data_IF_755291369576
#
_entry.id   IF_755291369576
#
_cell.length_a   1.000
_cell.length_b   1.000
_cell.length_c   1.000
_cell.angle_alpha   90.00
_cell.angle_beta   90.00
_cell.angle_gamma   90.00
#
_symmetry.space_group_name_H-M   'P 1'
#
loop_
_entity.id
_entity.type
_entity.pdbx_description
1 polymer ?
#
# COMPACT_ATOMS: atom_id res chain seq x y z
N UNK A 1 -0.05 -9.37 -5.11
CA UNK A 1 1.04 -10.16 -4.11
C UNK A 1 0.16 -9.36 -3.26
N UNK A 2 -0.07 -10.11 -2.31
CA UNK A 2 -0.38 -9.31 -0.63
C UNK A 2 0.27 -8.45 0.09
N UNK A 3 -0.13 -7.85 0.86
CA UNK A 3 0.57 -6.48 1.34
C UNK A 3 1.66 -5.40 1.08
N UNK A 4 1.29 -5.36 -0.50
CA UNK A 4 1.77 -4.32 -2.00
C UNK A 4 0.96 -3.40 -1.56
N UNK A 5 1.61 -2.27 -1.28
CA UNK A 5 0.61 -0.63 -1.64
C UNK A 5 0.50 -0.60 -2.97
N UNK A 6 -1.06 -0.27 -2.96
CA UNK A 6 -1.27 0.57 -4.27
C UNK A 6 -1.41 1.18 -4.05
N UNK A 7 -1.25 2.39 -5.37
CA UNK A 7 -1.48 3.70 -6.00
C UNK A 7 -2.51 3.72 -7.47
N UNK A 8 -3.12 4.54 -7.54
CA UNK A 8 -3.53 5.22 -8.44
C UNK A 8 -2.11 5.74 -9.48
N UNK A 9 -2.81 5.27 -10.81
CA UNK A 9 -1.19 5.49 -11.94
C UNK A 9 -1.63 7.35 -12.61
N UNK A 10 -0.98 7.99 -12.17
CA UNK A 10 -0.98 9.30 -12.75
C UNK A 10 -1.86 9.83 -13.91
N UNK A 11 -2.72 10.44 -14.11
CA UNK A 11 -3.71 10.36 -15.52
C UNK A 11 -4.71 9.80 -15.76
N UNK A 12 -4.91 8.97 -14.58
CA UNK A 12 -5.76 7.56 -15.20
C UNK A 12 -6.66 7.62 -14.90
N UNK A 13 -7.42 7.43 -14.93
CA UNK A 13 -9.22 7.10 -14.19
C UNK A 13 -9.16 6.01 -13.38
N UNK A 14 -8.53 4.78 -14.10
CA UNK A 14 -9.12 3.91 -13.50
C UNK A 14 -8.01 3.14 -13.49
N UNK A 15 -6.78 3.21 -13.07
CA UNK A 15 -5.24 2.36 -13.19
C UNK A 15 -4.57 2.36 -12.27
N UNK A 16 -4.31 1.02 -11.78
CA UNK A 16 -3.64 1.25 -10.57
C UNK A 16 -2.15 0.61 -10.78
N UNK A 17 -1.18 0.36 -10.20
CA UNK A 17 -0.11 -0.04 -9.92
C UNK A 17 0.80 -0.06 -8.32
N UNK A 18 1.38 -0.04 -8.10
CA UNK A 18 2.37 -0.51 -6.99
C UNK A 18 2.65 0.74 -6.44
N UNK A 19 2.72 1.28 -5.39
CA UNK A 19 2.92 2.74 -5.37
C UNK A 19 4.40 3.35 -5.52
N UNK A 20 4.64 4.30 -5.88
CA UNK A 20 6.28 4.93 -6.41
C UNK A 20 6.36 6.20 -5.67
N UNK A 21 7.80 6.63 -5.72
CA UNK A 21 7.91 8.19 -5.22
C UNK A 21 6.69 9.19 -6.13
N UNK A 22 6.45 8.47 -7.31
CA UNK A 22 6.05 9.69 -8.03
C UNK A 22 4.39 9.44 -8.19
N UNK A 23 3.75 8.82 -7.25
CA UNK A 23 2.01 8.48 -7.13
C UNK A 23 2.28 8.62 -5.41
N UNK A 24 2.52 8.70 -4.53
CA UNK A 24 2.44 8.52 -3.11
C UNK A 24 1.50 9.06 -2.83
N UNK A 25 0.95 10.14 -3.12
CA UNK A 25 -0.64 11.03 -3.16
C UNK A 25 -1.32 10.39 -3.57
N UNK A 26 -1.29 9.34 -4.34
CA UNK A 26 -2.43 8.53 -5.49
C UNK A 26 -3.01 7.37 -4.81
N UNK A 27 -2.59 6.92 -3.17
CA UNK A 27 -2.59 5.72 -2.48
C UNK A 27 -3.93 5.26 -2.76
N UNK A 28 -4.54 4.39 -2.84
CA UNK A 28 -5.63 4.20 -2.45
C UNK A 28 -5.94 2.92 -1.25
N UNK A 29 -4.97 1.60 -1.32
CA UNK A 29 -4.89 0.84 -0.22
C UNK A 29 -4.51 -0.09 -0.10
N UNK A 30 -4.42 -1.02 0.19
CA UNK A 30 -3.09 -2.30 -0.27
C UNK A 30 -3.72 -3.18 -0.54
N UNK A 31 -2.83 -4.33 -1.65
CA UNK A 31 -3.14 -5.38 -1.85
C UNK A 31 -3.63 -6.82 -0.70
N UNK A 32 -4.63 -7.10 -1.08
CA UNK A 32 -4.96 -7.97 0.18
C UNK A 32 -5.21 -9.58 -0.72
N UNK A 33 -5.00 -10.75 0.46
CA UNK A 33 -5.55 -11.45 0.02
C UNK A 33 -6.69 -12.36 0.71
N UNK A 34 -7.23 -11.81 1.02
CA UNK A 34 -8.88 -12.04 1.66
C UNK A 34 -9.88 -10.83 0.25
N UNK A 35 -10.39 -12.04 -0.20
CA UNK A 35 -11.36 -11.68 -1.18
C UNK A 35 -13.10 -10.68 -0.40
N UNK A 36 -12.82 -10.13 0.85
CA UNK A 36 -13.82 -9.18 1.35
C UNK A 36 -13.58 -8.09 0.87
N UNK A 37 -13.03 -7.84 0.35
CA UNK A 37 -12.59 -6.14 -0.12
C UNK A 37 -11.96 -5.99 -1.69
N UNK A 38 -12.83 -6.32 -2.23
CA UNK A 38 -12.66 -6.13 -3.91
C UNK A 38 -13.00 -4.34 -4.12
N UNK A 39 -11.70 -3.94 -4.97
CA UNK A 39 -12.58 -2.53 -5.76
C UNK A 39 -13.42 -2.93 -6.37
N UNK A 40 -14.38 -2.27 -6.41
CA UNK A 40 -15.80 -2.42 -7.45
C UNK A 40 -15.33 -2.01 -8.87
N UNK A 41 -15.16 -2.92 -9.42
CA UNK A 41 -14.52 -3.02 -11.05
C UNK A 41 -13.05 -2.17 -11.29
N UNK A 42 -12.21 -1.89 -10.13
CA UNK A 42 -10.79 -1.68 -10.41
C UNK A 42 -10.32 -2.35 -10.85
N UNK A 43 -9.30 -1.78 -11.79
CA UNK A 43 -7.90 -2.59 -12.17
C UNK A 43 -6.60 -2.51 -11.96
N UNK A 44 -5.81 -3.46 -11.93
CA UNK A 44 -4.49 -3.62 -11.59
C UNK A 44 -3.71 -3.27 -12.62
N UNK A 45 -3.01 -2.09 -13.13
CA UNK A 45 -2.47 -1.69 -14.25
C UNK A 45 -1.24 -2.99 -14.70
N UNK A 46 -1.39 -4.20 -15.63
CA UNK A 46 -0.49 -4.90 -15.71
C UNK A 46 0.28 -4.68 -16.72
N UNK A 47 1.41 -3.78 -16.59
CA UNK A 47 2.45 -3.31 -18.18
C UNK A 47 3.18 -3.98 -18.87
N UNK A 48 2.85 -6.13 -18.20
CA UNK A 48 3.37 -6.95 -19.59
C UNK A 48 2.50 -7.44 -20.20
N UNK A 49 1.57 -7.48 -20.10
CA UNK A 49 0.66 -8.18 -20.83
C UNK A 49 -0.78 -7.62 -21.55
N UNK A 50 -0.77 -6.28 -21.26
CA UNK A 50 -2.09 -5.71 -21.56
C UNK A 50 -3.75 -6.30 -20.75
N UNK A 51 -3.46 -7.42 -20.03
CA UNK A 51 -4.79 -8.09 -19.42
C UNK A 51 -5.05 -7.16 -18.23
N UNK A 52 -6.16 -7.31 -18.28
CA UNK A 52 -6.36 -6.56 -17.18
C UNK A 52 -6.73 -7.44 -15.80
N UNK A 53 -6.67 -7.08 -14.83
CA UNK A 53 -6.51 -7.98 -13.78
C UNK A 53 -7.33 -6.88 -12.51
N UNK A 54 -8.18 -7.90 -12.16
CA UNK A 54 -8.81 -7.57 -10.60
C UNK A 54 -7.97 -7.92 -9.64
N UNK A 55 -7.53 -7.27 -8.72
CA UNK A 55 -6.83 -7.57 -7.24
C UNK A 55 -7.42 -6.87 -5.52
N UNK A 56 -7.61 -8.10 -4.89
CA UNK A 56 -8.55 -7.35 -3.77
C UNK A 56 -7.97 -6.33 -3.27
N UNK A 57 -8.44 -5.15 -2.51
CA UNK A 57 -7.88 -4.13 -1.99
C UNK A 57 -8.18 -3.60 -1.27
N UNK A 58 -7.69 -3.67 0.22
CA UNK A 58 -8.28 -3.39 1.25
C UNK A 58 -8.12 -1.85 1.60
N UNK A 59 -9.11 -1.53 2.02
CA UNK A 59 -9.43 -0.16 1.87
C UNK A 59 -10.00 0.79 3.20
N UNK A 60 -10.11 -0.86 4.26
CA UNK A 60 -10.47 -0.19 5.43
C UNK A 60 -10.15 -1.79 6.55
N UNK A 61 -10.40 -1.76 8.02
CA UNK A 61 -9.99 -2.69 8.15
C UNK A 61 -8.52 -3.11 8.74
N UNK A 62 -8.49 -4.34 9.65
CA UNK A 62 -6.80 -4.79 9.38
C UNK A 62 -5.92 -5.56 8.33
N UNK A 63 -4.92 -5.45 7.78
CA UNK A 63 -4.46 -6.29 6.58
C UNK A 63 -3.05 -5.87 7.36
N UNK A 64 -2.23 -6.99 6.12
CA UNK A 64 -1.29 -7.40 6.60
C UNK A 64 -0.37 -6.34 5.23
N UNK A 65 0.60 -5.34 5.68
CA UNK A 65 1.40 -4.58 4.74
C UNK A 65 2.65 -4.72 5.07
N UNK A 66 3.28 -4.76 3.80
CA UNK A 66 4.34 -4.74 3.40
C UNK A 66 5.71 -3.60 3.87
N UNK A 67 6.47 -3.64 4.79
CA UNK A 67 7.24 -1.79 5.41
C UNK A 67 8.37 -2.55 5.37
N UNK A 68 9.41 -1.26 5.62
CA UNK A 68 10.86 -1.06 5.65
C UNK A 68 11.05 -0.15 6.59
N UNK A 69 12.58 -0.16 6.99
CA UNK A 69 12.47 0.70 7.69
C UNK A 69 12.14 0.55 9.63
N UNK A 70 12.41 1.45 10.35
CA UNK A 70 12.05 1.07 11.73
C UNK A 70 10.61 1.66 11.96
N UNK A 71 9.71 0.82 12.33
CA UNK A 71 8.76 0.79 12.64
C UNK A 71 8.07 0.42 13.81
N UNK A 72 7.47 1.13 14.60
CA UNK A 72 6.82 1.04 16.44
C UNK A 72 5.53 0.74 16.16
N UNK A 73 4.84 -0.13 16.98
CA UNK A 73 3.31 -0.42 17.05
C UNK A 73 2.78 1.32 17.74
N UNK A 74 2.06 1.60 16.41
CA UNK A 74 1.25 2.77 16.85
C UNK A 74 1.72 3.54 15.87
N UNK A 75 2.65 3.48 15.38
CA UNK A 75 3.43 4.54 14.53
C UNK A 75 2.51 4.89 12.84
N UNK A 76 2.40 5.82 12.36
CA UNK A 76 1.75 5.75 11.35
C UNK A 76 2.25 5.66 9.84
N UNK A 77 1.81 4.93 8.84
CA UNK A 77 2.52 4.44 7.63
C UNK A 77 2.22 5.69 6.29
N UNK A 78 3.36 5.27 6.03
CA UNK A 78 3.15 6.35 4.60
C UNK A 78 3.49 5.57 2.98
N UNK A 79 3.05 5.54 1.96
CA UNK A 79 4.13 5.15 0.96
C UNK A 79 5.80 5.04 0.70
N UNK A 80 6.34 4.21 1.09
CA UNK A 80 7.65 4.61 0.93
C UNK A 80 8.43 5.23 -0.83
N UNK A 81 9.51 6.26 -0.19
CA UNK A 81 9.89 7.05 -1.71
C UNK A 81 11.13 5.57 -1.94
N UNK A 82 11.86 4.97 -1.27
CA UNK A 82 12.71 4.60 -1.93
C UNK A 82 12.47 2.58 -2.25
N UNK A 83 11.02 2.41 -2.09
CA UNK A 83 10.67 1.04 -2.12
C UNK A 83 9.28 0.68 -2.50
N UNK A 84 9.34 0.47 -4.12
CA UNK A 84 7.95 0.29 -4.76
C UNK A 84 7.28 -0.86 -4.01
N UNK A 85 5.91 -0.38 -3.80
CA UNK A 85 4.71 -1.04 -3.22
C UNK A 85 5.27 -1.40 -1.94
N UNK A 86 5.84 -0.68 -1.02
CA UNK A 86 5.97 -0.55 0.31
C UNK A 86 5.85 -0.23 1.32
N UNK A 87 5.36 0.02 2.52
CA UNK A 87 5.03 1.40 3.82
C UNK A 87 6.56 1.61 3.89
N UNK A 88 6.22 2.82 4.94
CA UNK A 88 7.31 3.60 5.59
C UNK A 88 7.12 4.02 6.81
N UNK A 89 7.35 4.66 7.82
CA UNK A 89 7.18 5.11 9.24
C UNK A 89 6.88 6.79 8.34
N UNK A 90 5.66 7.27 8.48
CA UNK A 90 6.06 8.67 8.47
C UNK A 90 4.22 9.40 8.50
N UNK A 91 3.79 10.70 8.46
CA UNK A 91 2.75 11.50 8.96
C UNK A 91 2.95 12.66 7.58
N UNK A 92 2.93 12.18 6.40
CA UNK A 92 2.14 13.02 5.57
C UNK A 92 1.27 13.19 5.35
N UNK A 93 0.19 14.29 5.28
CA UNK A 93 -1.01 14.45 4.63
C UNK A 93 -1.11 14.06 3.51
N UNK A 94 -2.53 13.43 3.40
CA UNK A 94 -2.49 12.75 2.05
C UNK A 94 -2.31 11.27 1.50
N UNK A 95 -1.17 10.95 2.34
CA UNK A 95 -0.50 10.19 2.40
C UNK A 95 -0.27 8.84 3.45
N UNK A 96 -0.68 9.18 4.33
CA UNK A 96 -0.81 7.76 5.70
C UNK A 96 -2.12 7.58 4.93
N UNK A 97 -1.41 5.68 5.16
CA UNK A 97 -2.32 4.38 4.77
C UNK A 97 -2.84 3.97 5.88
N UNK A 98 -2.35 3.93 7.04
CA UNK A 98 -2.84 2.94 8.27
C UNK A 98 -2.06 3.54 9.49
N UNK A 99 -2.41 2.87 10.06
CA UNK A 99 -1.36 2.78 11.54
C UNK A 99 -1.13 1.19 12.17
N UNK A 100 0.53 1.26 12.38
CA UNK A 100 0.75 -0.07 12.15
C UNK A 100 0.88 -0.79 13.86
N UNK A 101 0.25 -2.38 13.95
CA UNK A 101 -0.16 -2.64 15.33
C UNK A 101 1.04 -3.92 15.55
N UNK A 102 1.79 -3.53 15.07
CA UNK A 102 2.92 -4.59 14.77
C UNK A 102 4.43 -3.72 14.46
N UNK A 103 5.50 -3.72 15.20
CA UNK A 103 6.47 -3.32 15.10
C UNK A 103 7.34 -4.08 14.03
N UNK A 104 8.43 -3.34 13.23
CA UNK A 104 9.24 -3.97 11.96
C UNK A 104 10.58 -3.17 12.40
N UNK A 105 11.61 -3.50 12.28
CA UNK A 105 12.80 -3.05 12.45
C UNK A 105 13.80 -3.63 11.20
N UNK A 106 14.27 -3.00 9.94
CA UNK A 106 15.01 -3.21 8.87
C UNK A 106 16.03 -2.10 8.79
N UNK A 107 16.75 -2.55 7.91
CA UNK A 107 17.74 -1.61 7.04
C UNK A 107 16.45 -1.18 5.70
N UNK A 108 16.95 -0.25 5.35
CA UNK A 108 16.23 0.70 3.73
C UNK A 108 15.95 -0.11 2.91
N UNK A 109 16.82 -1.13 2.61
CA UNK A 109 16.44 -2.26 1.46
C UNK A 109 15.77 -3.57 1.90
N UNK A 110 15.39 -3.72 3.27
CA UNK A 110 14.76 -4.54 3.40
C UNK A 110 13.41 -4.36 3.54
N UNK A 111 12.73 -5.59 3.61
CA UNK A 111 11.44 -5.35 4.56
C UNK A 111 11.07 -6.07 4.89
N UNK A 112 9.62 -6.14 5.95
CA UNK A 112 9.47 -7.13 6.84
C UNK A 112 7.35 -7.19 6.77
N UNK A 113 6.87 -8.17 7.20
CA UNK A 113 5.34 -7.17 6.90
C UNK A 113 5.13 -7.75 8.05
N UNK A 114 4.02 -7.16 8.75
CA UNK A 114 3.24 -6.51 10.05
C UNK A 114 1.72 -6.23 9.71
N UNK A 115 1.15 -6.06 10.76
CA UNK A 115 0.05 -5.91 10.53
C UNK A 115 -0.36 -4.40 11.23
N UNK A 116 -1.45 -3.98 10.17
CA UNK A 116 -1.70 -2.26 10.12
C UNK A 116 -3.32 -2.06 9.92
N UNK A 117 -3.84 -0.93 10.64
CA UNK A 117 -4.97 -0.79 10.70
C UNK A 117 -5.37 -0.16 9.77
N UNK A 118 -5.90 0.01 8.77
CA UNK A 118 -6.18 1.04 7.67
C UNK A 118 -6.60 2.44 7.83
N UNK A 119 -6.42 3.18 7.59
CA UNK A 119 -6.83 4.64 7.63
C UNK A 119 -6.93 5.11 6.47
N UNK A 120 -8.16 5.98 6.47
CA UNK A 120 -8.23 6.68 5.34
C UNK A 120 -8.34 8.22 6.17
N UNK A 121 -7.58 9.18 5.76
CA UNK A 121 -7.33 10.11 6.46
C UNK A 121 -7.16 11.51 5.38
#
# INVERSE_FOLDING_TARGET
MPGTVIAKVPGSSNRYSKSKSSNRRLVVGVCSDSYGHILGGEELDNMEDNNKKFIPVAMYGRVKVRCTGDVEEGDLLIPSESMNGVAERGNIPGMVIGKALESCHTNKNQECTILMQVMNI
#
